data_IF_405929863696
#
_entry.id   IF_405929863696
#
_cell.length_a   1.000
_cell.length_b   1.000
_cell.length_c   1.000
_cell.angle_alpha   90.00
_cell.angle_beta   90.00
_cell.angle_gamma   90.00
#
_symmetry.space_group_name_H-M   'P 1'
#
loop_
_entity.id
_entity.type
_entity.pdbx_description
1 polymer ?
#
# COMPACT_ATOMS: atom_id res chain seq x y z
N UNK A 1 -4.73 13.99 -16.49
CA UNK A 1 -4.60 12.30 -16.63
C UNK A 1 -4.88 12.12 -15.29
N UNK A 2 -6.18 11.48 -15.11
CA UNK A 2 -6.96 10.80 -14.03
C UNK A 2 -6.59 9.76 -14.10
N UNK A 3 -5.09 8.92 -13.24
CA UNK A 3 -4.65 7.71 -13.03
C UNK A 3 -5.98 6.40 -12.70
N UNK A 4 -6.67 7.02 -11.63
CA UNK A 4 -7.50 5.68 -11.15
C UNK A 4 -8.21 6.54 -9.87
N UNK A 5 -8.86 6.05 -10.03
CA UNK A 5 -10.80 6.15 -9.38
C UNK A 5 -10.56 5.12 -8.17
N UNK A 6 -11.19 6.10 -7.25
CA UNK A 6 -11.10 5.48 -5.67
C UNK A 6 -12.05 4.00 -5.96
N UNK A 7 -11.59 2.86 -5.44
CA UNK A 7 -12.12 1.53 -4.98
C UNK A 7 -12.07 1.92 -3.75
N UNK A 8 -13.14 0.98 -3.25
CA UNK A 8 -13.87 1.52 -1.80
C UNK A 8 -13.32 0.72 -0.93
N UNK A 9 -12.13 1.34 0.13
CA UNK A 9 -11.56 0.35 0.82
C UNK A 9 -12.57 -0.25 2.13
N UNK A 10 -12.26 -1.59 2.11
CA UNK A 10 -12.75 -2.57 3.42
C UNK A 10 -11.74 -3.14 3.50
N UNK A 11 -11.48 -3.56 5.10
CA UNK A 11 -10.61 -4.89 5.59
C UNK A 11 -10.99 -6.03 4.74
N UNK A 12 -10.74 -6.33 3.65
CA UNK A 12 -10.77 -8.01 2.88
C UNK A 12 -9.77 -8.65 3.53
N UNK A 13 -10.16 -9.57 4.82
CA UNK A 13 -9.53 -10.88 4.94
C UNK A 13 -9.15 -11.35 3.77
N UNK A 14 -7.94 -11.25 3.14
CA UNK A 14 -7.67 -12.26 1.97
C UNK A 14 -6.86 -13.26 2.27
N UNK A 15 -7.88 -14.71 1.83
CA UNK A 15 -7.24 -15.92 1.78
C UNK A 15 -7.61 -16.86 0.80
N UNK A 16 -6.13 -17.38 0.44
CA UNK A 16 -5.67 -17.73 -0.40
C UNK A 16 -5.71 -19.36 -0.14
N UNK A 17 -6.54 -20.27 -0.67
CA UNK A 17 -7.15 -21.31 -0.61
C UNK A 17 -6.64 -22.59 -1.33
N UNK A 18 -5.96 -23.46 -1.55
CA UNK A 18 -6.31 -24.84 -2.50
C UNK A 18 -7.53 -25.14 -2.97
N UNK A 19 -8.04 -25.75 -4.10
CA UNK A 19 -8.97 -25.94 -4.30
C UNK A 19 -9.31 -27.06 -3.70
N UNK A 20 -10.81 -27.03 -3.27
CA UNK A 20 -11.51 -28.09 -2.23
C UNK A 20 -11.64 -29.42 -3.57
N UNK A 21 -11.08 -30.75 -2.56
CA UNK A 21 -11.69 -31.95 -3.26
C UNK A 21 -12.89 -32.35 -3.45
N UNK A 22 -13.57 -32.04 -4.58
CA UNK A 22 -15.06 -32.52 -5.57
C UNK A 22 -14.69 -34.48 -4.83
N UNK A 23 -15.78 -35.21 -4.35
CA UNK A 23 -15.67 -36.06 -4.33
C UNK A 23 -15.85 -36.84 -6.09
N UNK A 24 -14.27 -37.63 -6.11
CA UNK A 24 -14.28 -38.24 -7.69
C UNK A 24 -15.76 -39.01 -7.73
N UNK A 25 -15.82 -38.59 -9.11
CA UNK A 25 -16.79 -39.20 -9.88
C UNK A 25 -16.41 -39.83 -10.95
N UNK A 26 -15.78 -41.30 -11.64
CA UNK A 26 -14.77 -42.17 -12.32
C UNK A 26 -14.92 -40.79 -13.80
N UNK A 27 -15.17 -40.44 -13.99
CA UNK A 27 -14.97 -40.49 -15.52
C UNK A 27 -15.25 -39.08 -16.00
N UNK A 28 -14.26 -37.82 -15.32
CA UNK A 28 -14.16 -36.35 -15.52
C UNK A 28 -12.46 -36.07 -15.73
N UNK A 29 -12.10 -35.35 -16.87
CA UNK A 29 -10.87 -35.06 -17.28
C UNK A 29 -10.39 -34.24 -15.77
N UNK A 30 -8.96 -35.03 -15.97
CA UNK A 30 -8.28 -34.69 -14.11
C UNK A 30 -8.87 -33.54 -13.41
N UNK A 31 -9.14 -33.32 -12.50
CA UNK A 31 -9.46 -31.71 -11.87
C UNK A 31 -8.89 -30.58 -11.58
N UNK A 32 -8.87 -29.82 -12.78
CA UNK A 32 -8.21 -28.57 -13.54
C UNK A 32 -8.04 -27.34 -11.77
N UNK A 33 -7.01 -28.11 -10.88
CA UNK A 33 -6.75 -27.50 -9.90
C UNK A 33 -7.10 -26.06 -10.16
N UNK A 34 -8.09 -25.65 -9.65
CA UNK A 34 -8.36 -23.81 -9.88
C UNK A 34 -8.03 -23.77 -8.51
N UNK A 35 -7.18 -22.19 -8.46
CA UNK A 35 -6.88 -21.26 -7.36
C UNK A 35 -7.84 -20.42 -6.54
N UNK A 36 -8.10 -20.53 -5.85
CA UNK A 36 -9.00 -19.59 -4.90
C UNK A 36 -8.89 -18.59 -3.90
N UNK A 37 -9.31 -17.48 -4.52
CA UNK A 37 -9.18 -16.14 -3.98
C UNK A 37 -10.39 -15.78 -2.89
N UNK A 38 -10.55 -15.88 -1.33
CA UNK A 38 -11.59 -15.84 -0.73
C UNK A 38 -11.43 -14.10 -0.01
N UNK A 39 -12.78 -13.55 -0.22
CA UNK A 39 -12.17 -11.76 0.18
C UNK A 39 -13.76 -10.96 0.35
N UNK A 40 -13.89 -10.65 1.21
CA UNK A 40 -15.43 -10.19 1.45
C UNK A 40 -16.10 -10.90 1.68
N UNK A 41 -16.27 -12.36 1.83
CA UNK A 41 -17.34 -13.36 1.91
C UNK A 41 -17.61 -13.55 0.15
N UNK A 42 -16.96 -13.65 -0.78
CA UNK A 42 -16.63 -13.83 -1.61
C UNK A 42 -15.80 -14.70 -2.49
N UNK A 43 -16.04 -15.83 -3.31
CA UNK A 43 -14.94 -16.55 -3.87
C UNK A 43 -14.58 -16.28 -5.20
N UNK A 44 -13.35 -16.44 -5.47
CA UNK A 44 -12.77 -16.38 -6.72
C UNK A 44 -11.96 -17.05 -7.33
N UNK A 45 -12.49 -17.94 -8.35
CA UNK A 45 -11.67 -18.54 -8.95
C UNK A 45 -10.56 -18.59 -10.24
N UNK A 46 -9.68 -19.34 -10.49
CA UNK A 46 -8.96 -19.00 -11.48
C UNK A 46 -7.77 -19.69 -11.83
N UNK A 47 -6.98 -19.40 -12.86
CA UNK A 47 -5.60 -20.54 -12.98
C UNK A 47 -4.27 -19.73 -12.18
N UNK A 48 -4.59 -18.41 -11.91
CA UNK A 48 -3.36 -17.68 -11.30
C UNK A 48 -3.89 -16.67 -10.57
N UNK A 49 -3.13 -16.11 -9.17
CA UNK A 49 -3.12 -14.75 -8.33
C UNK A 49 -2.22 -13.93 -8.33
N UNK A 50 -2.44 -12.62 -8.54
CA UNK A 50 -1.17 -11.72 -8.52
C UNK A 50 -1.73 -11.07 -7.08
N UNK A 51 -0.69 -11.07 -6.41
CA UNK A 51 -0.52 -10.60 -5.19
C UNK A 51 0.49 -9.15 -4.89
N UNK A 52 -0.72 -7.63 -4.94
CA UNK A 52 0.03 -6.55 -5.40
C UNK A 52 -0.21 -5.73 -3.76
N UNK A 53 -0.42 -6.05 -2.84
CA UNK A 53 -0.60 -5.63 -1.54
C UNK A 53 0.62 -5.38 -1.13
N UNK A 54 0.13 -3.71 -0.28
CA UNK A 54 1.22 -3.47 0.27
C UNK A 54 2.62 -4.28 1.20
N UNK A 55 3.57 -4.15 1.01
CA UNK A 55 4.27 -4.78 2.37
C UNK A 55 4.34 -4.84 4.01
N UNK A 56 3.65 -3.57 4.10
CA UNK A 56 2.70 -3.66 5.53
C UNK A 56 1.65 -4.43 5.70
N UNK A 57 0.81 -4.63 4.30
CA UNK A 57 -0.31 -5.57 4.85
C UNK A 57 0.41 -6.89 4.99
N UNK A 58 1.01 -7.18 4.31
CA UNK A 58 1.54 -8.82 4.30
C UNK A 58 2.36 -9.17 5.47
N UNK A 59 2.90 -8.37 6.24
CA UNK A 59 4.00 -7.84 7.83
C UNK A 59 2.45 -8.33 8.52
N UNK A 60 1.44 -7.40 8.32
CA UNK A 60 0.65 -7.91 9.24
C UNK A 60 -0.37 -8.80 9.43
N UNK A 61 0.09 -10.07 8.96
CA UNK A 61 -0.61 -11.25 8.93
C UNK A 61 -2.27 -11.45 8.07
N UNK A 62 -2.68 -10.44 7.60
CA UNK A 62 -3.97 -10.18 7.66
C UNK A 62 -4.65 -11.08 6.16
N UNK A 63 -3.50 -11.67 5.44
CA UNK A 63 -3.64 -12.86 4.40
C UNK A 63 -2.98 -14.06 4.98
N UNK A 64 -3.89 -14.99 4.62
CA UNK A 64 -3.84 -15.84 4.72
C UNK A 64 -3.08 -16.45 3.52
N UNK A 65 -2.34 -17.29 3.39
CA UNK A 65 -1.82 -18.24 1.85
C UNK A 65 -1.84 -19.57 2.71
N UNK A 66 -2.52 -20.71 1.84
CA UNK A 66 -2.70 -22.06 1.83
C UNK A 66 -2.63 -22.72 0.37
N UNK A 67 -1.32 -23.58 0.82
CA UNK A 67 -0.13 -23.68 1.58
C UNK A 67 0.61 -22.07 2.03
N UNK A 68 1.01 -22.19 2.95
CA UNK A 68 2.04 -21.08 3.64
C UNK A 68 3.06 -20.82 2.66
N UNK A 69 3.44 -19.68 2.30
CA UNK A 69 4.32 -19.11 1.74
C UNK A 69 5.25 -20.22 2.07
N UNK A 70 6.51 -20.13 1.10
CA UNK A 70 7.76 -20.40 1.41
C UNK A 70 9.08 -19.95 2.08
N UNK A 71 9.88 -20.26 3.50
CA UNK A 71 10.35 -19.78 4.42
C UNK A 71 11.16 -18.33 3.74
N UNK A 72 11.87 -18.86 2.00
CA UNK A 72 12.30 -17.68 2.01
C UNK A 72 11.49 -16.16 1.66
N UNK A 73 9.98 -16.67 1.35
CA UNK A 73 9.81 -15.09 1.01
C UNK A 73 9.49 -14.89 2.41
N UNK A 74 9.03 -15.97 3.51
CA UNK A 74 8.60 -15.14 4.90
C UNK A 74 9.55 -14.68 5.23
N UNK A 75 10.76 -14.92 5.16
CA UNK A 75 12.06 -13.99 5.50
C UNK A 75 12.44 -13.16 5.06
N UNK A 76 11.84 -12.65 3.89
CA UNK A 76 12.46 -11.24 2.80
C UNK A 76 11.11 -10.43 3.25
N UNK A 77 9.90 -10.78 3.51
CA UNK A 77 8.75 -10.14 4.11
C UNK A 77 9.46 -9.67 5.47
N UNK A 78 10.05 -10.52 6.32
CA UNK A 78 10.51 -9.73 8.07
C UNK A 78 11.72 -9.20 7.87
N UNK A 79 12.29 -9.39 6.52
CA UNK A 79 13.81 -8.28 6.60
C UNK A 79 13.37 -7.29 6.53
N UNK A 80 12.83 -6.81 5.28
CA UNK A 80 12.77 -5.72 4.41
C UNK A 80 11.75 -4.83 5.09
N UNK A 81 11.84 -3.50 5.49
CA UNK A 81 11.27 -1.98 6.07
C UNK A 81 10.75 -1.67 5.14
N UNK A 82 9.25 -0.94 5.38
CA UNK A 82 8.73 -0.24 4.92
C UNK A 82 8.75 1.00 5.99
N UNK A 83 8.37 2.58 5.17
CA UNK A 83 8.62 3.52 5.78
C UNK A 83 7.37 4.02 5.71
N UNK A 84 7.13 4.92 6.83
CA UNK A 84 5.80 5.66 6.87
C UNK A 84 6.21 7.01 6.60
N UNK A 85 5.08 7.49 5.74
CA UNK A 85 5.41 9.31 5.39
C UNK A 85 4.15 9.65 5.04
N UNK A 86 3.81 10.88 6.02
CA UNK A 86 2.60 11.78 5.49
C UNK A 86 2.71 12.72 4.70
N UNK A 87 1.86 13.42 4.18
CA UNK A 87 1.50 14.57 3.47
C UNK A 87 0.31 15.55 4.17
N UNK A 88 0.79 16.75 4.49
CA UNK A 88 -0.03 17.82 5.33
C UNK A 88 -0.19 18.74 3.94
N UNK A 89 -1.43 18.59 3.16
CA UNK A 89 -1.92 20.14 2.40
C UNK A 89 -2.50 21.15 2.90
N UNK A 90 -1.86 22.27 2.95
CA UNK A 90 -2.09 23.42 3.32
C UNK A 90 -2.57 24.55 1.96
N UNK A 91 -4.10 24.93 1.85
CA UNK A 91 -4.44 25.63 0.93
C UNK A 91 -4.75 27.01 1.41
N UNK A 92 -4.07 28.13 0.84
CA UNK A 92 -4.05 29.32 1.12
C UNK A 92 -4.86 30.19 0.40
N UNK A 93 -5.17 31.66 0.83
CA UNK A 93 -5.76 32.92 -0.14
C UNK A 93 -5.07 33.09 -1.44
N UNK A 94 -3.30 33.13 -1.72
CA UNK A 94 -2.33 33.41 -2.26
C UNK A 94 -1.30 32.93 -1.89
N UNK A 95 0.04 33.19 -2.96
CA UNK A 95 0.99 33.11 -2.76
C UNK A 95 2.16 33.48 -2.21
N UNK A 96 2.26 33.08 -0.65
CA UNK A 96 3.26 34.49 -0.11
C UNK A 96 4.75 34.03 0.02
N UNK A 97 5.10 32.41 -0.20
CA UNK A 97 6.23 31.79 -0.19
C UNK A 97 7.54 32.21 -1.15
N UNK A 98 6.57 33.39 -2.13
CA UNK A 98 7.82 32.94 -3.58
C UNK A 98 7.29 31.91 -4.67
N UNK A 99 7.81 32.24 -5.86
CA UNK A 99 7.79 30.88 -6.96
C UNK A 99 8.51 30.48 -7.77
N UNK A 100 9.70 31.14 -7.29
CA UNK A 100 11.56 31.20 -7.93
C UNK A 100 11.59 29.96 -7.71
N UNK A 101 11.19 29.02 -6.41
CA UNK A 101 11.60 27.80 -5.93
C UNK A 101 10.35 27.22 -6.03
N UNK A 102 10.95 25.39 -6.19
CA UNK A 102 9.91 24.63 -6.57
C UNK A 102 9.90 23.77 -5.17
N UNK A 103 11.12 23.86 -4.43
CA UNK A 103 10.66 23.24 -3.09
C UNK A 103 11.96 23.73 -2.02
N UNK A 104 11.45 24.51 -0.06
CA UNK A 104 12.37 24.29 0.19
C UNK A 104 11.99 24.03 2.03
N UNK A 105 13.39 23.61 2.41
CA UNK A 105 13.22 22.73 3.58
C UNK A 105 13.30 23.84 4.73
N UNK A 106 12.95 23.00 5.96
CA UNK A 106 13.04 23.88 7.17
C UNK A 106 13.67 23.00 8.02
N UNK A 107 14.64 23.83 8.24
CA UNK A 107 15.47 23.08 9.32
C UNK A 107 15.27 23.60 10.46
N UNK A 108 15.13 22.38 11.51
CA UNK A 108 14.98 22.78 12.69
C UNK A 108 16.12 22.59 14.07
N UNK A 109 16.49 23.33 15.00
CA UNK A 109 17.62 23.53 15.65
C UNK A 109 16.92 22.18 16.90
N UNK A 110 16.31 21.86 17.04
CA UNK A 110 15.68 20.81 17.77
C UNK A 110 15.66 19.75 17.30
N UNK A 111 17.02 18.87 17.35
CA UNK A 111 17.52 17.56 17.53
C UNK A 111 16.73 16.63 17.71
N UNK A 112 15.70 16.43 18.54
CA UNK A 112 14.71 15.43 18.84
C UNK A 112 13.01 15.47 17.94
N UNK A 113 13.44 16.37 16.98
CA UNK A 113 11.91 15.87 15.66
C UNK A 113 12.76 16.46 14.58
N UNK A 114 13.64 15.50 13.79
CA UNK A 114 14.49 16.25 12.83
C UNK A 114 13.61 15.69 11.50
N UNK A 115 12.57 15.30 11.81
CA UNK A 115 11.52 14.36 10.47
C UNK A 115 10.14 15.40 10.33
N UNK A 116 10.30 16.73 11.33
CA UNK A 116 8.83 17.29 11.18
C UNK A 116 8.96 18.31 10.45
N UNK A 117 7.88 18.59 9.22
CA UNK A 117 7.69 19.39 8.31
C UNK A 117 9.45 19.77 7.43
N UNK A 118 10.38 18.85 7.14
CA UNK A 118 11.27 18.88 6.33
C UNK A 118 11.43 19.45 5.16
N UNK A 119 10.35 19.42 4.14
CA UNK A 119 10.25 19.90 2.93
C UNK A 119 8.68 20.27 2.56
N UNK A 120 9.14 21.69 1.95
CA UNK A 120 7.83 22.39 1.28
C UNK A 120 8.23 22.23 0.13
N UNK A 121 7.02 21.07 -1.14
CA UNK A 121 7.03 21.70 -2.38
C UNK A 121 5.68 22.50 -2.70
N UNK A 122 6.08 23.27 -3.64
CA UNK A 122 5.44 24.50 -4.06
C UNK A 122 4.39 24.15 -5.26
N UNK A 123 3.62 25.37 -5.04
CA UNK A 123 2.33 25.78 -5.99
C UNK A 123 2.21 25.11 -7.28
N UNK A 124 3.66 24.89 -8.18
CA UNK A 124 3.62 24.51 -10.08
C UNK A 124 3.52 23.34 -10.12
N UNK A 125 3.09 22.70 -9.30
CA UNK A 125 3.13 21.43 -9.43
C UNK A 125 1.34 21.23 -8.96
N UNK A 126 0.42 21.91 -8.29
CA UNK A 126 -1.04 21.76 -7.92
C UNK A 126 -1.55 22.98 -8.27
N UNK A 127 -1.16 24.04 -9.77
CA UNK A 127 -1.74 24.93 -10.30
C UNK A 127 -2.57 25.95 -9.62
N UNK A 128 -1.88 26.29 -7.91
CA UNK A 128 -2.82 27.34 -6.69
C UNK A 128 -1.86 27.36 -6.30
N UNK A 129 -2.40 28.18 -4.94
CA UNK A 129 -1.75 28.59 -3.79
C UNK A 129 -1.65 27.24 -2.61
N UNK A 130 -1.16 26.27 -3.13
CA UNK A 130 -1.47 24.66 -1.88
C UNK A 130 0.19 24.72 -1.74
N UNK A 131 0.23 24.21 -0.18
CA UNK A 131 1.77 24.04 -0.19
C UNK A 131 1.56 22.74 0.46
N UNK A 132 2.51 21.61 -0.22
CA UNK A 132 2.77 20.24 0.58
C UNK A 132 4.03 20.08 1.48
N UNK A 133 3.67 20.04 2.89
CA UNK A 133 4.48 19.66 3.96
C UNK A 133 4.75 18.27 4.34
N UNK A 134 6.28 17.30 4.09
CA UNK A 134 6.12 16.34 4.25
C UNK A 134 6.25 15.69 5.70
N UNK A 135 6.00 14.69 6.66
CA UNK A 135 6.20 14.35 7.64
C UNK A 135 6.77 13.11 7.92
N UNK A 136 7.85 12.66 8.48
CA UNK A 136 8.83 11.40 8.14
C UNK A 136 9.49 10.70 9.62
N UNK A 137 9.95 9.68 9.67
CA UNK A 137 11.03 9.27 10.86
C UNK A 137 9.48 9.14 12.19
N UNK A 138 10.32 9.31 13.60
CA UNK A 138 9.99 9.70 14.42
C UNK A 138 9.00 10.61 14.89
N UNK A 139 8.72 11.36 14.26
CA UNK A 139 8.27 12.90 13.98
C UNK A 139 6.23 12.26 13.91
N UNK A 140 5.68 10.92 14.05
CA UNK A 140 4.42 10.45 13.58
C UNK A 140 4.08 9.76 15.07
#
# INVERSE_FOLDING_TARGET
>A
MTLLSPRKEGRKIIEVAPPKKHPMQSSDPDPVKSLQVISGGQIYEGDMALCAVPLGVLKSGSIKFTPELPQRKLEGIKRLGFGLLNKVAMLFPYVFWGTDLNTFGHLTDDQSSPGEFYNYATATVAGGPLLIALVAGEAE
#
